data_IF_643798968163
#
_entry.id   IF_643798968163
#
_cell.length_a   1.000
_cell.length_b   1.000
_cell.length_c   1.000
_cell.angle_alpha   90.00
_cell.angle_beta   90.00
_cell.angle_gamma   90.00
#
_symmetry.space_group_name_H-M   'P 1'
#
loop_
_entity.id
_entity.type
_entity.pdbx_description
1 polymer ?
#
# COMPACT_ATOMS: atom_id res chain seq x y z
N UNK A 1 -15.73 -10.78 15.74
CA UNK A 1 -15.16 -9.36 15.62
C UNK A 1 -15.27 -8.70 17.03
N UNK A 2 -14.42 -8.24 17.66
CA UNK A 2 -14.00 -7.14 18.73
C UNK A 2 -13.14 -6.38 19.08
N UNK A 3 -14.40 -5.41 19.63
CA UNK A 3 -13.13 -3.79 19.78
C UNK A 3 -12.59 -3.60 21.11
N UNK A 4 -11.37 -3.47 21.26
CA UNK A 4 -11.12 -3.45 22.68
C UNK A 4 -10.41 -1.80 22.65
N UNK A 5 -11.28 -1.11 23.97
CA UNK A 5 -10.85 0.03 23.74
C UNK A 5 -9.46 0.42 24.71
N UNK A 6 -8.87 1.28 24.02
CA UNK A 6 -7.65 2.06 24.35
C UNK A 6 -8.14 4.05 24.99
N UNK A 7 -6.74 4.57 25.16
CA UNK A 7 -6.87 5.52 25.68
C UNK A 7 -6.93 6.71 24.35
N UNK A 8 -7.56 7.24 24.82
CA UNK A 8 -8.58 9.13 23.51
C UNK A 8 -9.41 8.51 22.86
N UNK A 9 -10.44 7.30 23.81
CA UNK A 9 -11.75 7.34 23.10
C UNK A 9 -11.59 6.09 21.76
N UNK A 10 -10.13 5.72 21.83
CA UNK A 10 -10.10 4.92 20.56
C UNK A 10 -10.04 3.54 20.83
N UNK A 11 -10.21 2.78 19.71
CA UNK A 11 -10.38 1.35 19.42
C UNK A 11 -9.39 0.13 18.73
N UNK A 12 -9.25 -0.40 19.19
CA UNK A 12 -8.42 -1.67 18.49
C UNK A 12 -9.30 -3.11 18.21
N UNK A 13 -9.13 -3.13 16.59
CA UNK A 13 -10.05 -4.16 16.35
C UNK A 13 -8.89 -5.76 16.60
N UNK A 14 -9.89 -6.92 17.10
CA UNK A 14 -9.20 -8.22 16.75
C UNK A 14 -9.91 -9.21 16.74
N UNK A 15 -10.01 -9.86 16.25
CA UNK A 15 -10.70 -11.51 15.86
C UNK A 15 -11.20 -11.96 17.34
N UNK A 16 -12.61 -13.00 17.46
CA UNK A 16 -12.93 -13.05 18.38
C UNK A 16 -11.95 -13.96 19.42
N UNK A 17 -11.46 -14.92 18.71
CA UNK A 17 -10.49 -16.05 19.33
C UNK A 17 -9.39 -14.96 20.17
N UNK A 18 -9.18 -13.88 20.13
CA UNK A 18 -8.27 -13.06 20.87
C UNK A 18 -8.99 -12.23 21.81
N UNK A 19 -10.22 -12.75 22.56
CA UNK A 19 -11.51 -12.23 23.61
C UNK A 19 -10.30 -11.79 24.74
N UNK A 20 -9.92 -12.88 25.34
CA UNK A 20 -8.46 -12.62 26.18
C UNK A 20 -7.63 -11.50 26.58
N UNK A 21 -7.53 -10.39 25.44
CA UNK A 21 -7.01 -9.31 25.20
C UNK A 21 -7.34 -8.62 26.02
N UNK A 22 -8.43 -8.58 26.47
CA UNK A 22 -8.95 -7.36 27.45
C UNK A 22 -8.29 -7.80 28.75
N UNK A 23 -7.73 -8.87 28.94
CA UNK A 23 -7.15 -8.46 30.26
C UNK A 23 -6.02 -7.56 30.96
N UNK A 24 -5.44 -6.68 29.53
CA UNK A 24 -4.44 -6.14 29.52
C UNK A 24 -5.08 -4.47 29.22
N UNK A 25 -3.98 -3.30 30.37
CA UNK A 25 -4.61 -1.79 29.80
C UNK A 25 -4.23 -1.48 28.72
N UNK A 26 -4.30 -1.96 27.46
CA UNK A 26 -4.29 -0.99 26.74
C UNK A 26 -4.43 0.48 26.24
N UNK A 27 -3.42 1.06 25.60
CA UNK A 27 -3.44 2.44 25.14
C UNK A 27 -2.26 3.03 24.04
N UNK A 28 -3.75 4.04 23.14
CA UNK A 28 -2.98 4.44 22.52
C UNK A 28 -1.81 4.97 22.31
N UNK A 29 -0.53 4.28 21.13
CA UNK A 29 0.55 4.56 21.02
C UNK A 29 0.66 5.04 19.81
N UNK A 30 1.75 5.93 19.38
CA UNK A 30 1.75 6.94 18.22
C UNK A 30 3.28 7.12 17.76
N UNK A 31 3.43 5.95 16.08
CA UNK A 31 4.59 6.43 15.75
C UNK A 31 4.61 6.51 14.61
N UNK A 32 5.40 7.81 14.41
CA UNK A 32 4.92 8.41 12.84
C UNK A 32 3.21 8.75 12.47
N UNK A 33 3.20 8.10 11.56
CA UNK A 33 1.63 8.40 11.11
C UNK A 33 0.50 7.36 11.49
N UNK A 34 1.41 6.47 12.25
CA UNK A 34 0.54 4.82 12.77
C UNK A 34 0.50 5.01 14.05
N UNK A 35 -0.54 4.84 14.40
CA UNK A 35 -1.09 4.50 15.62
C UNK A 35 -1.19 3.10 16.08
N UNK A 36 -0.98 2.52 17.24
CA UNK A 36 -0.97 1.34 17.61
C UNK A 36 -1.50 1.08 19.47
N UNK A 37 -2.04 0.05 19.55
CA UNK A 37 -2.24 -0.57 20.77
C UNK A 37 -1.38 -1.30 21.48
N UNK A 38 -0.58 -0.69 22.64
CA UNK A 38 0.25 -1.22 23.70
C UNK A 38 -0.34 -1.17 24.57
N UNK A 39 0.44 -2.29 25.40
CA UNK A 39 0.29 -2.47 27.11
C UNK A 39 1.62 -2.82 27.40
N UNK A 40 1.74 -2.04 28.90
CA UNK A 40 3.02 -2.40 29.56
C UNK A 40 2.72 -3.33 30.92
N UNK A 41 3.81 -4.04 30.96
CA UNK A 41 3.57 -5.05 32.27
C UNK A 41 5.57 -5.17 32.98
N UNK A 42 4.65 -5.48 34.15
CA UNK A 42 6.26 -5.36 35.30
C UNK A 42 6.20 -6.70 35.17
N UNK A 43 7.25 -7.66 35.17
CA UNK A 43 8.03 -8.53 35.29
C UNK A 43 9.55 -8.91 35.75
N UNK A 44 9.26 -9.58 37.10
CA UNK A 44 11.02 -9.42 37.78
C UNK A 44 11.56 -8.19 37.82
N UNK A 45 10.71 -7.01 37.94
CA UNK A 45 11.22 -5.55 38.00
C UNK A 45 11.86 -4.77 36.63
N UNK A 46 11.69 -5.81 35.52
CA UNK A 46 11.63 -5.18 34.32
C UNK A 46 10.00 -5.10 33.48
N UNK A 47 10.16 -4.00 32.48
CA UNK A 47 9.01 -3.21 32.11
C UNK A 47 9.23 -4.18 31.02
N UNK A 48 7.92 -4.91 30.45
CA UNK A 48 7.82 -5.41 28.95
C UNK A 48 6.77 -4.77 28.62
N UNK A 49 7.00 -4.35 27.29
CA UNK A 49 6.13 -3.97 25.88
C UNK A 49 5.86 -5.14 25.45
N UNK A 50 4.12 -4.98 25.47
CA UNK A 50 3.62 -5.14 24.78
C UNK A 50 2.40 -4.84 23.64
N UNK A 51 2.90 -5.53 22.28
CA UNK A 51 2.07 -5.09 21.28
C UNK A 51 1.26 -5.72 20.26
N UNK A 52 0.10 -5.67 20.45
CA UNK A 52 -1.04 -6.05 20.20
C UNK A 52 -0.82 -7.18 18.67
N UNK A 53 -0.67 -6.14 17.69
CA UNK A 53 -0.10 -6.76 16.48
C UNK A 53 0.38 -8.33 16.18
N UNK A 54 1.63 -7.79 17.42
CA UNK A 54 3.04 -8.79 17.56
C UNK A 54 1.79 -10.56 18.25
N UNK A 55 1.33 -10.16 19.44
CA UNK A 55 0.58 -10.86 20.15
C UNK A 55 -0.23 -12.25 19.42
N UNK A 56 -1.39 -11.11 18.86
CA UNK A 56 -2.29 -11.66 17.85
C UNK A 56 -1.37 -12.81 16.46
N UNK A 57 -0.24 -12.76 15.89
CA UNK A 57 0.15 -13.36 14.90
C UNK A 57 1.23 -14.03 15.34
N UNK A 58 1.50 -14.21 17.03
CA UNK A 58 2.35 -14.66 17.78
C UNK A 58 3.81 -14.50 17.12
N UNK A 59 4.57 -13.26 16.82
CA UNK A 59 5.87 -12.44 16.40
C UNK A 59 6.95 -12.52 16.83
N UNK A 60 7.77 -13.65 16.89
CA UNK A 60 8.80 -14.03 17.33
C UNK A 60 10.17 -12.64 17.56
N UNK A 61 10.95 -12.34 18.46
CA UNK A 61 11.81 -11.47 18.15
C UNK A 61 12.76 -11.22 17.04
N UNK A 62 12.56 -10.24 16.68
CA UNK A 62 13.05 -9.65 15.02
C UNK A 62 12.49 -10.25 13.95
N UNK A 63 10.75 -10.59 14.09
CA UNK A 63 9.77 -10.62 12.90
C UNK A 63 9.29 -9.10 12.54
N UNK A 64 8.81 -8.66 11.66
CA UNK A 64 8.51 -7.71 11.34
C UNK A 64 7.01 -8.16 11.30
N UNK A 65 6.13 -7.33 11.41
CA UNK A 65 4.56 -7.60 11.36
C UNK A 65 3.94 -5.92 10.90
N UNK A 66 3.50 -6.39 9.27
CA UNK A 66 3.09 -5.47 8.73
C UNK A 66 1.52 -5.37 8.71
N UNK A 67 0.82 -4.10 9.08
CA UNK A 67 -1.11 -4.13 8.51
C UNK A 67 -1.39 -3.88 7.39
N UNK A 68 -1.68 -5.00 6.78
CA UNK A 68 -2.08 -4.74 5.14
C UNK A 68 -2.34 -3.58 4.64
N UNK A 69 -4.06 -3.24 5.00
CA UNK A 69 -4.53 -1.36 5.62
C UNK A 69 -3.77 -0.52 5.69
N UNK A 70 -2.90 -1.01 6.35
CA UNK A 70 -1.97 0.24 6.88
C UNK A 70 -2.40 0.86 8.39
N UNK A 71 -4.01 0.17 9.00
CA UNK A 71 -4.43 1.02 9.86
C UNK A 71 -3.36 0.11 11.06
N UNK A 72 -2.95 0.67 12.41
CA UNK A 72 -2.09 -0.44 12.85
C UNK A 72 -3.27 -0.06 14.13
N UNK A 73 -4.47 -0.01 14.22
CA UNK A 73 -5.14 -0.56 15.24
C UNK A 73 -6.01 -1.29 14.83
N UNK A 74 -6.24 -1.92 13.59
CA UNK A 74 -6.73 -2.72 13.15
C UNK A 74 -5.91 -4.47 13.14
N UNK A 75 -5.78 -5.28 13.85
CA UNK A 75 -5.19 -6.16 14.24
C UNK A 75 -5.80 -7.44 14.51
N UNK A 76 -6.88 -7.66 13.55
CA UNK A 76 -7.91 -9.06 12.89
C UNK A 76 -6.43 -9.73 12.19
N UNK A 77 -6.11 -10.99 12.72
CA UNK A 77 -5.73 -11.97 12.08
C UNK A 77 -5.61 -11.99 10.26
N UNK A 78 -6.09 -11.69 9.46
CA UNK A 78 -6.75 -11.34 8.28
C UNK A 78 -5.86 -10.01 8.12
N UNK A 79 -5.58 -9.25 8.71
CA UNK A 79 -4.95 -7.82 8.10
C UNK A 79 -3.48 -7.88 8.54
N UNK A 80 -3.38 -8.86 9.34
CA UNK A 80 -1.75 -8.92 9.45
C UNK A 80 -1.26 -9.87 8.93
N UNK A 81 0.46 -9.73 8.71
CA UNK A 81 0.96 -10.70 8.08
C UNK A 81 2.72 -10.35 8.35
N UNK A 82 3.88 -11.88 8.76
CA UNK A 82 4.94 -11.45 8.84
C UNK A 82 5.56 -10.89 7.19
N UNK A 83 6.95 -10.23 7.98
CA UNK A 83 7.21 -9.29 6.40
C UNK A 83 8.80 -8.87 6.58
N UNK A 84 9.29 -9.14 5.61
CA UNK A 84 10.87 -8.33 6.03
C UNK A 84 10.43 -6.74 6.04
N UNK A 85 11.52 -6.05 6.30
CA UNK A 85 12.01 -4.46 5.68
C UNK A 85 11.43 -4.30 4.81
N UNK A 86 12.28 -4.41 3.77
CA UNK A 86 11.75 -4.21 1.56
C UNK A 86 10.24 -4.65 1.85
N UNK A 87 9.61 -5.74 2.27
CA UNK A 87 8.32 -5.80 2.39
C UNK A 87 7.47 -4.62 2.81
N UNK A 88 7.99 -4.73 3.74
CA UNK A 88 6.68 -3.65 4.75
C UNK A 88 7.10 -2.42 4.48
N UNK A 89 8.39 -1.83 3.30
CA UNK A 89 8.39 -0.46 2.92
C UNK A 89 7.51 -0.26 1.21
N UNK A 90 7.11 -1.78 0.60
CA UNK A 90 6.25 -2.20 -0.20
C UNK A 90 5.31 -1.30 -0.56
N UNK A 91 4.65 -1.69 0.92
CA UNK A 91 3.45 -1.24 1.12
C UNK A 91 3.22 -0.04 2.09
N UNK A 92 4.25 0.91 2.19
CA UNK A 92 3.86 2.08 2.97
C UNK A 92 3.60 2.72 2.23
N UNK A 93 3.01 3.78 2.72
CA UNK A 93 2.14 4.96 2.46
C UNK A 93 2.89 6.00 1.57
N UNK A 94 2.38 6.37 0.34
CA UNK A 94 3.14 7.70 -0.10
C UNK A 94 3.39 9.46 1.65
N UNK A 95 5.23 9.69 0.76
CA UNK A 95 5.15 10.88 1.53
C UNK A 95 4.19 12.02 1.38
N UNK A 96 4.45 13.31 2.52
CA UNK A 96 3.45 13.81 2.00
C UNK A 96 4.29 15.11 1.49
N UNK A 97 3.43 15.97 0.96
CA UNK A 97 4.62 17.36 0.25
C UNK A 97 5.08 16.87 -0.75
N UNK A 98 5.05 15.80 -1.45
CA UNK A 98 5.59 15.77 -2.76
C UNK A 98 4.54 16.44 -4.00
N UNK A 99 5.42 16.68 -5.23
CA UNK A 99 4.50 16.98 -6.10
C UNK A 99 3.38 16.51 -6.86
N UNK A 100 3.28 15.18 -6.44
CA UNK A 100 2.17 14.28 -7.21
C UNK A 100 1.15 13.63 -5.93
N UNK A 101 0.56 13.55 -6.00
CA UNK A 101 -0.68 12.79 -4.75
C UNK A 101 -0.75 11.31 -4.96
N UNK A 102 -0.01 10.51 -6.13
CA UNK A 102 0.13 9.10 -6.25
C UNK A 102 1.54 8.66 -5.88
N UNK A 103 1.60 7.27 -5.11
CA UNK A 103 2.99 6.85 -4.88
C UNK A 103 3.80 6.29 -6.40
N UNK A 104 5.05 6.74 -6.15
CA UNK A 104 5.93 6.79 -6.84
C UNK A 104 5.95 7.52 -8.55
N UNK A 105 5.08 8.56 -8.16
CA UNK A 105 4.98 9.46 -9.37
C UNK A 105 5.58 10.69 -8.68
N UNK A 106 5.93 11.51 -9.86
CA UNK A 106 6.26 13.06 -9.58
C UNK A 106 6.34 13.92 -11.02
N UNK A 107 6.30 15.21 -10.37
CA UNK A 107 6.43 15.98 -11.50
C UNK A 107 7.63 16.68 -11.94
N UNK A 108 7.95 16.30 -13.37
CA UNK A 108 9.41 17.34 -13.86
C UNK A 108 9.19 18.62 -14.22
N UNK A 109 9.36 19.50 -13.47
CA UNK A 109 8.97 20.64 -13.62
C UNK A 109 9.83 21.28 -14.78
N UNK A 110 10.61 20.90 -15.99
CA UNK A 110 11.47 21.47 -17.02
C UNK A 110 10.94 20.81 -18.30
N UNK A 111 9.74 19.60 -17.72
CA UNK A 111 9.83 18.99 -18.92
C UNK A 111 8.83 19.50 -20.51
N UNK A 112 8.75 19.77 -21.43
CA UNK A 112 7.72 20.24 -22.41
C UNK A 112 6.54 19.65 -22.42
N UNK A 113 6.71 17.85 -22.31
CA UNK A 113 5.93 17.10 -22.60
C UNK A 113 6.19 15.69 -21.72
N UNK A 114 5.37 15.21 -21.81
CA UNK A 114 5.43 14.14 -20.47
C UNK A 114 5.71 14.16 -18.89
N UNK A 115 5.07 15.28 -18.53
CA UNK A 115 6.31 16.10 -17.13
C UNK A 115 6.12 14.77 -16.04
N UNK A 116 4.86 14.08 -16.21
CA UNK A 116 4.72 12.91 -14.67
C UNK A 116 6.03 11.63 -15.05
N UNK A 117 6.62 11.45 -14.36
CA UNK A 117 7.47 10.02 -14.03
C UNK A 117 7.01 9.18 -13.15
N UNK A 118 7.08 7.93 -13.73
CA UNK A 118 7.15 6.95 -12.49
C UNK A 118 8.42 6.18 -11.88
N UNK A 119 8.40 5.69 -10.41
CA UNK A 119 9.79 5.34 -10.25
C UNK A 119 9.61 4.50 -9.44
N UNK A 120 9.84 3.36 -9.28
CA UNK A 120 9.50 2.36 -8.32
C UNK A 120 10.81 1.88 -7.71
N UNK A 121 11.06 1.21 -6.47
CA UNK A 121 11.73 0.87 -5.74
C UNK A 121 12.19 -0.88 -6.44
N UNK A 122 13.50 -1.55 -6.79
CA UNK A 122 13.57 -2.76 -6.81
C UNK A 122 13.94 -3.12 -5.35
N UNK A 123 12.73 -4.60 -5.78
CA UNK A 123 12.97 -5.20 -3.82
C UNK A 123 14.14 -5.98 -3.95
N UNK A 124 15.17 -5.92 -4.51
CA UNK A 124 16.24 -6.61 -4.29
C UNK A 124 17.89 -6.09 -4.05
N UNK A 125 17.51 -4.96 -5.07
CA UNK A 125 18.60 -3.92 -5.08
C UNK A 125 18.65 -2.85 -4.82
N UNK A 126 17.64 -2.10 -3.86
CA UNK A 126 17.07 -0.96 -3.05
C UNK A 126 17.38 0.43 -4.18
N UNK A 127 17.74 0.07 -5.60
CA UNK A 127 17.63 1.10 -6.36
C UNK A 127 16.40 1.45 -7.24
N UNK A 128 15.68 2.73 -7.15
CA UNK A 128 14.48 2.91 -7.59
C UNK A 128 14.99 2.76 -9.51
N UNK A 129 13.98 2.01 -10.40
CA UNK A 129 13.92 2.10 -11.61
C UNK A 129 12.96 2.86 -12.17
N UNK A 130 12.95 3.93 -13.47
CA UNK A 130 12.44 4.43 -14.07
C UNK A 130 11.07 3.66 -14.74
N UNK A 131 10.42 3.89 -14.56
CA UNK A 131 8.66 3.04 -15.13
C UNK A 131 8.65 3.74 -16.64
N UNK A 132 8.55 4.89 -16.23
CA UNK A 132 8.15 5.63 -17.73
C UNK A 132 7.87 7.29 -17.04
N UNK A 133 7.09 7.68 -18.70
CA UNK A 133 7.40 9.30 -18.55
C UNK A 133 5.70 9.40 -18.89
N UNK A 134 5.01 10.12 -18.53
CA UNK A 134 3.29 10.30 -18.98
C UNK A 134 2.83 11.63 -19.20
N UNK A 135 2.24 12.00 -20.13
CA UNK A 135 1.25 13.21 -20.08
C UNK A 135 0.27 13.76 -19.03
N UNK A 136 0.06 12.44 -18.13
CA UNK A 136 -1.12 13.06 -16.92
C UNK A 136 -0.53 12.12 -15.83
N UNK A 137 -0.89 12.46 -14.74
CA UNK A 137 -0.61 12.13 -13.49
C UNK A 137 -1.57 10.56 -13.27
N UNK A 138 -2.08 10.83 -13.67
CA UNK A 138 -3.18 9.45 -13.49
C UNK A 138 -2.48 8.58 -14.25
N UNK A 139 -2.24 8.67 -15.66
CA UNK A 139 -1.05 7.79 -16.19
C UNK A 139 -0.09 7.01 -16.18
N UNK A 140 0.77 7.92 -15.26
CA UNK A 140 1.71 7.40 -14.15
C UNK A 140 1.36 6.54 -13.21
N UNK A 141 0.70 6.72 -12.65
CA UNK A 141 -0.08 6.17 -11.40
C UNK A 141 -0.75 4.81 -11.35
N UNK A 142 -1.24 4.92 -12.69
CA UNK A 142 -1.80 3.15 -12.96
C UNK A 142 -0.32 2.82 -13.79
N UNK A 143 0.51 3.54 -14.51
CA UNK A 143 1.70 2.38 -14.02
C UNK A 143 2.49 1.72 -13.17
N UNK A 144 2.79 2.87 -12.29
CA UNK A 144 3.32 2.36 -11.26
C UNK A 144 2.40 1.46 -10.71
N UNK A 145 0.76 1.06 -10.85
CA UNK A 145 0.10 0.24 -9.59
C UNK A 145 0.48 -0.98 -10.76
N UNK A 146 0.44 -0.91 -11.78
CA UNK A 146 0.50 -1.96 -12.73
C UNK A 146 2.13 -2.51 -12.27
N UNK A 147 3.20 -1.91 -12.43
CA UNK A 147 4.45 -2.42 -12.16
C UNK A 147 4.84 -2.78 -10.21
N UNK A 148 4.08 -2.06 -9.45
CA UNK A 148 4.06 -2.72 -8.18
C UNK A 148 3.48 -3.95 -7.97
N UNK A 149 2.13 -4.40 -8.49
CA UNK A 149 1.83 -5.31 -8.40
C UNK A 149 2.53 -6.49 -8.98
N UNK A 150 3.08 -6.42 -10.11
CA UNK A 150 4.00 -7.20 -10.72
C UNK A 150 4.84 -7.75 -9.61
N UNK A 151 5.90 -6.67 -9.14
CA UNK A 151 6.48 -6.51 -8.38
C UNK A 151 6.91 -7.43 -7.10
N UNK A 152 5.78 -6.23 -6.32
CA UNK A 152 5.77 -6.82 -4.52
C UNK A 152 4.39 -7.73 -4.44
N UNK A 153 3.56 -8.31 -5.71
CA UNK A 153 2.70 -9.08 -5.69
C UNK A 153 1.19 -8.53 -4.08
N UNK A 154 1.25 -9.33 -2.96
CA UNK A 154 0.49 -8.64 -1.89
C UNK A 154 1.15 -7.61 -1.37
N UNK A 155 2.04 -7.24 -1.09
CA UNK A 155 2.72 -6.39 -0.57
C UNK A 155 2.72 -5.27 -1.07
N UNK A 156 2.43 -4.79 -2.51
CA UNK A 156 2.11 -4.11 -3.06
C UNK A 156 0.77 -3.05 -2.31
N UNK A 157 1.54 -1.71 -2.34
CA UNK A 157 0.78 -0.14 -1.98
C UNK A 157 0.24 0.12 -3.17
N UNK A 158 -0.87 -0.23 -3.65
CA UNK A 158 -1.79 0.70 -5.29
C UNK A 158 -2.19 1.94 -4.90
N UNK A 159 -2.17 2.41 -5.78
CA UNK A 159 -2.90 4.14 -5.86
C UNK A 159 -4.13 3.32 -6.03
N UNK A 160 -4.63 2.76 -6.87
CA UNK A 160 -5.86 2.54 -7.16
C UNK A 160 -6.65 0.80 -6.72
N UNK A 161 -7.18 0.63 -5.39
CA UNK A 161 -6.65 -0.60 -5.19
C UNK A 161 -8.42 -1.29 -5.72
N UNK A 162 -9.10 -0.35 -5.96
CA UNK A 162 -10.21 -0.76 -5.90
C UNK A 162 -10.76 -1.03 -7.87
N UNK A 163 -9.79 -0.27 -8.63
CA UNK A 163 -9.68 -0.69 -9.97
C UNK A 163 -9.07 -2.32 -10.34
N UNK A 164 -9.80 -3.43 -11.14
CA UNK A 164 -9.82 -4.29 -11.65
C UNK A 164 -8.43 -4.36 -12.66
N UNK A 165 -7.35 -5.09 -13.22
CA UNK A 165 -6.47 -4.97 -13.84
C UNK A 165 -6.86 -5.45 -15.13
N UNK A 166 -7.98 -5.88 -15.59
CA UNK A 166 -8.47 -5.95 -17.05
C UNK A 166 -9.34 -4.50 -16.88
N UNK A 167 -9.73 -3.39 -15.48
CA UNK A 167 -10.34 -2.07 -15.99
C UNK A 167 -9.12 -0.98 -16.32
N UNK A 168 -8.07 -1.74 -15.96
CA UNK A 168 -6.87 -0.65 -15.52
C UNK A 168 -6.14 -0.99 -17.24
N UNK A 169 -5.96 -2.08 -17.96
CA UNK A 169 -5.55 -2.49 -19.18
C UNK A 169 -6.48 -1.91 -20.16
N UNK A 170 -8.32 -1.92 -20.22
CA UNK A 170 -8.48 -1.45 -21.13
C UNK A 170 -8.81 -0.11 -21.05
N UNK A 171 -8.27 0.85 -19.89
CA UNK A 171 -8.76 2.22 -19.66
C UNK A 171 -6.93 3.00 -20.78
N UNK A 172 -5.84 1.83 -20.54
CA UNK A 172 -4.57 2.10 -21.11
C UNK A 172 -4.69 2.11 -22.78
N UNK A 173 -5.25 1.00 -23.30
CA UNK A 173 -5.43 0.34 -24.50
C UNK A 173 -6.73 1.48 -25.50
N UNK A 174 -7.13 1.66 -24.66
CA UNK A 174 -8.95 2.66 -24.97
C UNK A 174 -7.91 3.93 -25.71
N UNK A 175 -6.90 4.61 -24.54
CA UNK A 175 -6.18 5.56 -24.78
C UNK A 175 -4.87 5.95 -26.19
N UNK A 176 -4.32 4.41 -25.62
CA UNK A 176 -3.53 4.34 -27.16
C UNK A 176 -4.25 4.50 -28.34
N UNK A 177 -5.56 3.87 -28.51
CA UNK A 177 -6.12 3.81 -29.52
C UNK A 177 -6.52 5.69 -29.78
N UNK A 178 -6.82 6.02 -28.75
CA UNK A 178 -7.47 7.46 -29.59
C UNK A 178 -6.12 8.47 -30.34
N UNK A 179 -5.04 7.84 -30.19
CA UNK A 179 -3.71 8.88 -30.42
C UNK A 179 -3.59 8.19 -32.40
N UNK A 180 -3.99 7.21 -32.78
CA UNK A 180 -3.38 7.04 -33.84
C UNK A 180 -4.98 7.86 -34.92
N UNK A 181 -4.20 9.03 -35.02
CA UNK A 181 -5.39 9.96 -36.15
C UNK A 181 -5.21 9.02 -37.28
N UNK A 182 -6.73 9.26 -37.95
CA UNK A 182 -6.87 8.63 -39.74
C UNK A 182 -6.17 7.61 -40.16
N UNK A 183 -6.81 6.60 -40.12
CA UNK A 183 -6.83 5.59 -41.72
C UNK A 183 -8.27 4.64 -41.34
N UNK A 184 -9.52 4.63 -41.69
CA UNK A 184 -10.16 3.92 -41.58
C UNK A 184 -9.95 3.38 -43.54
N UNK A 185 -9.26 2.04 -43.65
CA UNK A 185 -9.78 1.97 -44.91
C UNK A 185 -10.98 1.25 -46.02
N UNK A 186 -11.38 2.50 -46.39
CA UNK A 186 -11.56 2.28 -48.30
C UNK A 186 -12.68 0.80 -47.93
N UNK A 187 -14.25 1.64 -48.68
CA UNK A 187 -14.86 0.15 -48.63
C UNK A 187 -14.24 -0.71 -50.24
N UNK A 188 -14.41 -2.08 -49.84
CA UNK A 188 -15.08 -2.80 -50.85
C UNK A 188 -16.39 -3.31 -51.02
N UNK A 189 -16.55 -2.53 -52.43
CA UNK A 189 -17.84 -3.65 -52.81
C UNK A 189 -17.38 -4.17 -53.74
N UNK A 190 -18.07 -5.56 -54.04
CA UNK A 190 -17.88 -6.88 -54.90
C UNK A 190 -17.67 -7.66 -54.75
N UNK A 191 -19.20 -8.49 -55.44
CA UNK A 191 -19.65 -9.33 -55.37
C UNK A 191 -19.00 -10.63 -55.08
N UNK A 192 -19.27 -11.50 -54.66
CA UNK A 192 -19.76 -13.19 -55.44
C UNK A 192 -20.80 -13.80 -54.17
#
# INVERSE_FOLDING_TARGET
MKKIPLTQGKFALVDDDWAWLDYFNWYLSISGRTEYARSDLRVKDKRVVLRMHRIVINAQKGQIVDHINSNGLDNRTENLRLCTNSQNFQNSRKQKNCSSKYKGVYEVKKAKRKKWRTMICSPNKGKSRHVGSYSTEIEAALAYDIMAKELFGEFARLNFPESTVDNLIVLVELRTSKNLGSQLPVRFDGNC
#
